data_IF_780889306511
#
_entry.id   IF_780889306511
#
_cell.length_a   1.000
_cell.length_b   1.000
_cell.length_c   1.000
_cell.angle_alpha   90.00
_cell.angle_beta   90.00
_cell.angle_gamma   90.00
#
_symmetry.space_group_name_H-M   'P 1'
#
loop_
_entity.id
_entity.type
_entity.pdbx_description
1 polymer ?
#
# COMPACT_ATOMS: atom_id res chain seq x y z
N UNK A 1 74.22 -19.95 29.64
CA UNK A 1 73.01 -19.21 29.76
C UNK A 1 72.52 -19.09 28.55
N UNK A 2 71.25 -19.30 28.34
CA UNK A 2 70.70 -19.55 27.01
C UNK A 2 69.25 -18.83 27.41
N UNK A 3 69.08 -17.50 27.26
CA UNK A 3 67.31 -16.98 27.62
C UNK A 3 67.04 -17.17 26.17
N UNK A 4 65.71 -18.41 26.62
CA UNK A 4 64.47 -17.94 26.01
C UNK A 4 63.78 -17.29 25.99
N UNK A 5 63.21 -16.19 24.92
CA UNK A 5 61.87 -15.36 25.18
C UNK A 5 60.95 -15.77 24.45
N UNK A 6 60.14 -16.15 25.31
CA UNK A 6 58.90 -16.45 24.57
C UNK A 6 57.68 -15.20 24.25
N UNK A 7 57.53 -15.42 22.67
CA UNK A 7 56.19 -14.72 22.11
C UNK A 7 55.39 -15.46 22.58
N UNK A 8 53.94 -14.48 23.15
CA UNK A 8 52.95 -14.53 23.06
C UNK A 8 52.38 -13.77 21.94
N UNK A 9 52.04 -14.41 21.27
CA UNK A 9 50.97 -14.20 19.64
C UNK A 9 49.62 -13.54 20.12
N UNK A 10 48.56 -12.31 20.77
CA UNK A 10 47.51 -12.36 21.10
C UNK A 10 46.85 -12.26 20.17
N UNK A 11 45.76 -13.39 19.87
CA UNK A 11 45.20 -13.41 19.01
C UNK A 11 43.93 -12.71 19.13
N UNK A 12 43.66 -11.50 18.54
CA UNK A 12 42.50 -10.78 19.14
C UNK A 12 41.33 -10.93 17.30
N UNK A 13 40.20 -12.42 18.46
CA UNK A 13 39.12 -12.09 17.45
C UNK A 13 38.49 -11.37 17.49
N UNK A 14 38.25 -10.87 15.83
CA UNK A 14 37.44 -10.07 15.34
C UNK A 14 36.06 -10.64 15.51
N UNK A 15 35.01 -10.53 16.69
CA UNK A 15 33.40 -11.28 16.66
C UNK A 15 32.68 -9.98 15.80
N UNK A 16 32.90 -10.39 13.87
CA UNK A 16 31.51 -10.09 13.50
C UNK A 16 30.21 -10.23 14.30
N UNK A 17 29.72 -9.27 14.62
CA UNK A 17 28.17 -8.79 14.95
C UNK A 17 27.21 -9.34 13.15
N UNK A 18 27.43 -10.62 12.96
CA UNK A 18 26.38 -10.63 12.06
C UNK A 18 24.90 -10.18 11.95
N UNK A 19 24.57 -9.04 11.45
CA UNK A 19 22.91 -8.81 11.95
C UNK A 19 22.47 -9.81 10.84
N UNK A 20 21.90 -10.67 11.83
CA UNK A 20 20.45 -11.62 10.90
C UNK A 20 19.85 -10.63 10.34
N UNK A 21 19.60 -10.50 8.85
CA UNK A 21 18.87 -9.87 7.61
C UNK A 21 17.52 -11.14 8.47
N UNK A 22 16.33 -10.27 8.68
CA UNK A 22 15.19 -10.97 9.32
C UNK A 22 14.41 -11.27 7.43
N UNK A 23 14.96 -12.04 6.72
CA UNK A 23 14.48 -12.58 5.92
C UNK A 23 13.36 -13.33 5.88
N UNK A 24 12.04 -13.38 5.71
CA UNK A 24 11.32 -14.50 5.04
C UNK A 24 11.51 -15.83 4.71
N UNK A 25 11.47 -16.84 5.80
CA UNK A 25 12.08 -17.88 5.54
C UNK A 25 10.87 -18.46 3.93
N UNK A 26 12.08 -19.31 3.48
CA UNK A 26 11.13 -20.27 2.27
C UNK A 26 10.40 -21.52 2.64
N UNK A 27 9.55 -21.53 2.37
CA UNK A 27 8.97 -22.81 2.59
C UNK A 27 7.68 -22.96 3.28
N UNK A 28 7.31 -21.73 4.31
CA UNK A 28 6.40 -21.60 5.27
C UNK A 28 5.23 -20.89 4.92
N UNK A 29 4.38 -20.21 5.93
CA UNK A 29 3.12 -19.70 5.43
C UNK A 29 3.48 -18.48 5.55
N UNK A 30 2.94 -17.73 4.55
CA UNK A 30 3.18 -16.28 4.62
C UNK A 30 2.05 -15.87 4.72
N UNK A 31 1.92 -14.19 5.45
CA UNK A 31 0.99 -13.98 6.05
C UNK A 31 0.84 -12.19 5.62
N UNK A 32 -0.26 -12.22 4.40
CA UNK A 32 -0.23 -10.84 3.81
C UNK A 32 -1.32 -9.99 4.51
N UNK A 33 -1.31 -8.76 4.90
CA UNK A 33 -2.02 -7.93 5.55
C UNK A 33 -2.98 -7.06 4.37
N UNK A 34 -3.99 -7.05 4.41
CA UNK A 34 -5.08 -6.47 3.61
C UNK A 34 -5.87 -5.94 4.00
N UNK A 35 -6.46 -4.74 2.89
CA UNK A 35 -7.51 -3.72 3.69
C UNK A 35 -9.16 -4.94 3.52
N UNK A 36 -9.89 -5.01 4.61
CA UNK A 36 -11.38 -5.69 4.57
C UNK A 36 -12.31 -4.94 3.68
N UNK A 37 -12.67 -3.47 3.91
CA UNK A 37 -13.35 -2.50 3.45
C UNK A 37 -12.79 -1.67 2.12
N UNK A 38 -12.19 -2.33 1.34
CA UNK A 38 -12.19 -1.85 0.10
C UNK A 38 -12.87 -2.32 -0.86
N UNK A 39 -13.67 -2.35 -1.44
CA UNK A 39 -14.26 -3.48 -3.26
C UNK A 39 -13.44 -3.29 -4.45
N UNK A 40 -13.35 -4.53 -4.52
CA UNK A 40 -12.02 -4.08 -5.86
C UNK A 40 -10.81 -4.30 -5.64
N UNK A 41 -10.53 -3.98 -4.42
CA UNK A 41 -8.42 -3.55 -3.54
C UNK A 41 -8.83 -5.02 -2.63
N UNK A 42 -9.46 -4.63 -1.74
CA UNK A 42 -9.26 -5.60 -0.57
C UNK A 42 -10.27 -5.55 0.40
N UNK A 43 -11.21 -6.82 0.14
CA UNK A 43 -13.02 -6.93 0.56
C UNK A 43 -12.72 -8.09 1.53
N UNK A 44 -13.62 -8.38 2.97
CA UNK A 44 -13.33 -9.75 3.50
C UNK A 44 -14.87 -9.65 3.73
N UNK A 45 -15.55 -10.80 2.87
CA UNK A 45 -16.61 -11.27 3.61
C UNK A 45 -17.00 -12.81 4.04
N UNK A 46 -17.64 -13.04 4.65
CA UNK A 46 -18.06 -14.05 5.65
C UNK A 46 -16.73 -15.02 6.04
N UNK A 47 -15.17 -14.15 5.99
CA UNK A 47 -14.20 -15.09 6.52
C UNK A 47 -13.38 -15.08 5.27
N UNK A 48 -13.66 -14.95 4.11
CA UNK A 48 -13.09 -15.13 2.69
C UNK A 48 -13.05 -13.45 2.17
N UNK A 49 -11.21 -13.29 1.82
CA UNK A 49 -10.75 -12.02 1.45
C UNK A 49 -10.85 -12.09 -0.08
N UNK A 50 -10.91 -11.34 -0.72
CA UNK A 50 -11.06 -10.73 -2.12
C UNK A 50 -10.44 -9.45 -2.68
N UNK A 51 -10.29 -9.94 -4.00
CA UNK A 51 -9.77 -8.20 -4.56
C UNK A 51 -8.43 -8.28 -5.24
N UNK A 52 -7.94 -7.08 -5.51
CA UNK A 52 -6.78 -7.13 -6.58
C UNK A 52 -5.68 -7.50 -5.65
N UNK A 53 -5.33 -6.23 -4.69
CA UNK A 53 -4.67 -6.60 -3.31
C UNK A 53 -4.60 -7.87 -2.97
N UNK A 54 -5.56 -8.92 -2.90
CA UNK A 54 -5.82 -10.41 -2.20
C UNK A 54 -4.88 -11.07 -3.22
N UNK A 55 -5.33 -11.27 -4.71
CA UNK A 55 -4.62 -11.65 -5.83
C UNK A 55 -2.91 -11.38 -6.62
N UNK A 56 -2.66 -10.56 -6.22
CA UNK A 56 -1.60 -9.41 -6.19
C UNK A 56 -0.52 -10.22 -5.04
N UNK A 57 -0.74 -10.03 -3.71
CA UNK A 57 -0.46 -10.47 -2.51
C UNK A 57 -0.32 -12.13 -2.45
N UNK A 58 -1.25 -12.71 -2.75
CA UNK A 58 -1.29 -14.41 -3.31
C UNK A 58 0.15 -14.58 -4.22
N UNK A 59 -0.10 -14.04 -5.62
CA UNK A 59 0.84 -14.23 -6.50
C UNK A 59 2.66 -14.08 -5.78
N UNK A 60 2.43 -12.91 -5.18
CA UNK A 60 3.69 -11.94 -4.61
C UNK A 60 4.18 -13.67 -3.71
N UNK A 61 3.44 -13.95 -2.54
CA UNK A 61 3.48 -14.73 -1.48
C UNK A 61 4.03 -16.09 -1.99
N UNK A 62 3.61 -16.46 -3.08
CA UNK A 62 3.81 -17.75 -4.02
C UNK A 62 5.21 -17.64 -4.65
N UNK A 63 5.79 -16.36 -5.16
CA UNK A 63 6.78 -16.31 -5.88
C UNK A 63 7.96 -15.94 -4.59
N UNK A 64 7.50 -15.69 -3.33
CA UNK A 64 8.45 -15.69 -2.55
C UNK A 64 9.12 -17.03 -1.97
N UNK A 65 7.94 -18.24 -2.72
CA UNK A 65 8.16 -19.97 -2.13
C UNK A 65 7.38 -19.91 -1.06
N UNK A 66 6.27 -19.40 -0.74
CA UNK A 66 5.35 -19.72 0.26
C UNK A 66 4.21 -20.90 -0.32
N UNK A 67 4.35 -22.00 0.94
CA UNK A 67 3.81 -23.36 0.76
C UNK A 67 2.32 -23.17 0.51
N UNK A 68 1.89 -22.20 1.93
CA UNK A 68 0.43 -21.65 2.17
C UNK A 68 0.51 -19.82 2.33
N UNK A 69 -0.70 -19.40 1.68
CA UNK A 69 -0.99 -18.11 1.99
C UNK A 69 -2.32 -17.81 3.06
N UNK A 70 -1.65 -16.83 3.47
CA UNK A 70 -2.94 -16.29 4.77
C UNK A 70 -3.16 -15.08 4.63
N UNK A 71 -4.84 -14.71 4.72
CA UNK A 71 -4.72 -12.90 4.92
C UNK A 71 -4.91 -12.49 6.28
N UNK A 72 -4.75 -11.38 6.76
CA UNK A 72 -5.37 -10.63 8.00
C UNK A 72 -5.48 -9.18 7.30
N UNK A 73 -6.81 -8.56 7.85
CA UNK A 73 -6.87 -7.71 8.22
C UNK A 73 -5.73 -6.59 8.74
N UNK A 74 -5.68 -5.35 7.84
CA UNK A 74 -4.81 -4.29 8.31
C UNK A 74 -5.82 -3.19 7.46
N UNK A 75 -5.32 -1.63 8.60
CA UNK A 75 -6.23 -0.49 8.61
C UNK A 75 -4.66 -0.01 7.90
N UNK A 76 -5.35 1.44 7.33
CA UNK A 76 -4.20 2.58 6.85
C UNK A 76 -3.21 2.96 8.43
N UNK A 77 -3.70 2.64 9.88
CA UNK A 77 -2.76 3.46 10.47
C UNK A 77 -2.32 2.10 11.67
N UNK A 78 -2.13 1.00 11.04
CA UNK A 78 -1.89 -0.06 12.15
C UNK A 78 -0.90 -0.84 11.11
N UNK A 79 -0.73 -0.19 10.03
CA UNK A 79 0.09 -1.25 9.12
C UNK A 79 1.87 -1.44 9.36
N UNK A 80 2.34 -0.53 9.96
CA UNK A 80 3.41 -0.42 10.30
C UNK A 80 3.48 -1.10 11.32
N UNK A 81 2.68 -1.38 12.62
CA UNK A 81 2.65 -1.56 14.08
C UNK A 81 2.30 -3.36 13.60
N UNK A 82 1.94 -3.59 12.63
CA UNK A 82 1.05 -4.86 12.27
C UNK A 82 2.67 -6.09 11.88
N UNK A 83 3.10 -5.15 10.71
CA UNK A 83 4.76 -5.41 10.27
C UNK A 83 5.39 -5.40 11.01
N UNK A 84 5.91 -4.69 12.39
CA UNK A 84 7.05 -4.81 13.45
C UNK A 84 6.72 -5.80 14.41
N UNK A 85 5.52 -6.15 14.66
CA UNK A 85 4.78 -6.83 15.29
C UNK A 85 5.15 -8.55 15.43
N UNK A 86 5.46 -8.44 13.84
CA UNK A 86 5.78 -10.09 12.81
C UNK A 86 3.65 -10.39 12.91
N UNK A 87 2.74 -9.78 13.11
CA UNK A 87 1.46 -10.04 13.14
C UNK A 87 1.34 -10.34 11.41
N UNK A 88 2.13 -9.91 10.68
CA UNK A 88 1.87 -9.98 9.20
C UNK A 88 3.45 -9.55 8.41
N UNK A 89 3.26 -10.67 7.27
CA UNK A 89 4.94 -10.38 6.82
C UNK A 89 4.93 -9.30 5.38
N UNK A 90 3.86 -9.51 4.51
CA UNK A 90 3.69 -8.42 3.73
C UNK A 90 2.37 -7.92 4.00
N UNK A 91 2.44 -6.77 3.52
CA UNK A 91 1.35 -5.23 3.55
C UNK A 91 1.05 -4.96 1.70
N UNK A 92 -0.21 -5.60 1.82
CA UNK A 92 -0.27 -4.35 0.54
C UNK A 92 -1.98 -4.05 0.48
N UNK A 93 -2.20 -2.90 0.61
CA UNK A 93 -3.04 -2.28 1.86
C UNK A 93 -3.40 -0.87 1.19
N UNK A 94 -3.80 0.15 -0.39
CA UNK A 94 -3.14 0.93 -0.88
C UNK A 94 -2.24 1.55 -0.37
N UNK A 95 -1.16 1.22 0.19
CA UNK A 95 0.18 1.46 0.70
C UNK A 95 0.87 2.26 -0.06
N UNK A 96 0.59 3.86 -0.38
CA UNK A 96 1.53 4.73 -0.94
C UNK A 96 2.72 4.71 0.04
N UNK A 97 3.70 4.58 -1.21
CA UNK A 97 5.35 4.90 -0.75
C UNK A 97 5.85 6.18 -0.29
N UNK A 98 5.97 6.72 0.82
CA UNK A 98 6.04 7.76 1.35
C UNK A 98 7.16 8.06 2.04
N UNK A 99 8.34 8.75 1.97
CA UNK A 99 9.75 9.38 2.43
C UNK A 99 9.21 9.02 4.08
N UNK A 100 8.38 9.55 4.91
CA UNK A 100 7.98 9.23 6.21
C UNK A 100 7.99 7.23 6.89
N UNK A 101 6.75 6.73 5.72
CA UNK A 101 6.93 5.55 6.06
C UNK A 101 8.01 4.68 5.70
N UNK A 102 9.06 5.02 4.48
CA UNK A 102 10.15 4.28 4.40
C UNK A 102 11.46 4.73 5.49
N UNK A 103 11.03 5.47 6.60
CA UNK A 103 11.99 5.24 7.44
C UNK A 103 11.07 4.32 8.37
N UNK A 104 10.26 3.75 8.51
CA UNK A 104 9.30 2.74 9.53
C UNK A 104 9.77 1.13 9.14
N UNK A 105 9.27 1.47 7.62
CA UNK A 105 9.39 -0.13 7.17
C UNK A 105 10.37 0.18 5.96
N UNK A 106 10.40 -1.17 4.88
CA UNK A 106 11.04 -1.52 3.87
C UNK A 106 9.87 -1.19 2.72
N UNK A 107 9.87 -0.76 2.12
CA UNK A 107 8.91 -0.95 0.46
C UNK A 107 9.64 -1.87 -0.73
N UNK A 108 8.77 -2.64 -0.80
CA UNK A 108 9.14 -3.31 -2.45
C UNK A 108 8.27 -2.54 -3.43
N UNK A 109 8.59 -2.58 -5.01
CA UNK A 109 7.43 -1.60 -6.21
C UNK A 109 7.87 -0.47 -6.35
N UNK A 110 6.77 0.26 -6.84
CA UNK A 110 5.76 -0.12 -6.59
C UNK A 110 4.53 -1.10 -7.20
N UNK A 111 3.87 -1.69 -6.92
CA UNK A 111 3.01 -2.84 -7.68
C UNK A 111 2.04 -2.14 -8.57
N UNK A 112 1.50 -1.11 -8.05
CA UNK A 112 0.68 0.24 -9.23
C UNK A 112 0.89 1.57 -8.63
N UNK A 113 0.41 2.30 -9.98
CA UNK A 113 0.61 3.91 -9.66
C UNK A 113 -0.70 4.06 -9.75
N UNK A 114 -1.86 4.35 -8.71
CA UNK A 114 -2.39 5.08 -8.20
C UNK A 114 -2.53 6.54 -8.55
N UNK A 115 -3.76 6.72 -9.49
CA UNK A 115 -3.81 8.16 -9.41
C UNK A 115 -4.86 9.08 -8.43
N UNK A 116 -4.66 10.06 -7.85
CA UNK A 116 -5.64 11.11 -6.58
C UNK A 116 -6.39 11.16 -7.48
N UNK A 117 -7.74 11.24 -6.71
CA UNK A 117 -8.88 12.02 -7.41
C UNK A 117 -9.78 12.40 -6.09
N UNK A 118 -11.04 12.59 -7.03
CA UNK A 118 -11.90 13.64 -5.91
C UNK A 118 -13.33 12.50 -6.54
N UNK A 119 -13.92 11.75 -5.21
CA UNK A 119 -15.26 11.59 -5.23
C UNK A 119 -16.40 12.53 -4.53
N UNK A 120 -17.16 12.50 -5.54
CA UNK A 120 -18.33 13.61 -4.83
C UNK A 120 -20.18 13.02 -5.02
N UNK A 121 -20.92 13.28 -4.11
CA UNK A 121 -22.47 13.25 -4.74
C UNK A 121 -22.35 13.57 -6.29
N UNK A 122 -23.32 12.65 -6.83
CA UNK A 122 -24.11 12.99 -8.12
C UNK A 122 -25.05 14.45 -8.30
N UNK A 123 -24.02 15.45 -8.85
CA UNK A 123 -25.45 16.17 -9.16
C UNK A 123 -25.77 17.45 -8.05
N UNK A 124 -25.08 17.40 -7.60
CA UNK A 124 -25.16 18.51 -6.15
C UNK A 124 -23.55 19.20 -5.80
N UNK A 125 -22.86 19.06 -6.48
CA UNK A 125 -21.68 19.62 -5.72
C UNK A 125 -21.01 20.75 -5.99
N UNK A 126 -21.04 21.18 -6.94
CA UNK A 126 -20.29 22.82 -7.71
C UNK A 126 -18.66 22.06 -7.56
N UNK A 127 -18.14 21.10 -7.25
CA UNK A 127 -16.99 20.49 -7.09
C UNK A 127 -16.56 19.68 -8.32
N UNK A 128 -15.47 20.57 -9.04
CA UNK A 128 -15.05 19.98 -10.52
C UNK A 128 -13.67 19.62 -10.62
N UNK A 129 -12.77 20.26 -9.45
CA UNK A 129 -11.64 19.37 -9.62
C UNK A 129 -11.02 19.65 -8.45
N UNK A 130 -10.00 19.12 -7.55
CA UNK A 130 -8.98 19.50 -7.00
C UNK A 130 -9.03 20.99 -5.85
N UNK A 131 -8.89 21.75 -6.80
CA UNK A 131 -9.55 23.27 -5.80
C UNK A 131 -10.62 23.70 -5.11
N UNK A 132 -12.07 23.01 -6.32
CA UNK A 132 -12.85 23.68 -5.58
C UNK A 132 -13.37 22.93 -4.00
N UNK A 133 -12.63 22.28 -3.45
CA UNK A 133 -12.60 21.39 -2.06
C UNK A 133 -12.10 22.84 -1.19
N UNK A 134 -11.64 24.00 -1.16
CA UNK A 134 -11.66 25.29 -0.61
C UNK A 134 -12.58 25.84 0.05
N UNK A 135 -12.52 25.46 1.55
CA UNK A 135 -13.82 25.72 2.26
C UNK A 135 -14.84 24.33 2.76
N UNK A 136 -14.33 23.72 1.83
CA UNK A 136 -15.50 22.07 1.32
C UNK A 136 -14.87 20.91 2.69
N UNK A 137 -15.86 20.28 2.89
CA UNK A 137 -15.70 19.52 4.07
C UNK A 137 -15.02 17.96 3.54
N UNK A 138 -14.04 17.44 3.53
CA UNK A 138 -13.26 16.53 2.80
C UNK A 138 -12.82 15.83 4.07
N UNK A 139 -13.13 14.26 3.66
CA UNK A 139 -13.23 13.03 4.28
C UNK A 139 -11.41 12.77 4.47
N UNK A 140 -11.03 12.41 6.22
CA UNK A 140 -9.71 11.86 6.44
C UNK A 140 -10.13 10.82 7.22
N UNK A 141 -9.92 10.12 5.90
CA UNK A 141 -9.48 8.19 6.89
C UNK A 141 -8.45 8.76 7.29
N UNK A 142 -8.22 7.95 8.96
CA UNK A 142 -7.04 7.46 9.52
C UNK A 142 -6.06 7.05 8.81
N UNK A 143 -4.46 7.46 9.26
CA UNK A 143 -3.51 6.79 8.32
C UNK A 143 -3.53 6.84 7.27
N UNK A 144 -4.33 7.36 6.71
CA UNK A 144 -4.24 7.87 5.30
C UNK A 144 -3.54 9.09 4.96
N UNK A 145 -2.34 9.78 3.68
CA UNK A 145 -1.57 10.58 3.53
C UNK A 145 -2.50 11.29 2.50
N UNK A 146 -3.75 10.57 1.82
CA UNK A 146 -4.69 11.41 0.58
C UNK A 146 -4.85 13.26 1.06
N UNK A 147 -5.21 13.16 2.20
CA UNK A 147 -5.85 14.54 2.37
C UNK A 147 -4.75 15.63 2.91
N UNK A 148 -3.75 14.92 3.10
CA UNK A 148 -2.41 15.77 3.52
C UNK A 148 -1.73 16.43 2.50
N UNK A 149 -1.64 15.41 0.50
CA UNK A 149 -1.43 15.84 0.01
C UNK A 149 -2.22 16.66 -0.83
N UNK A 150 -3.51 17.06 -0.49
CA UNK A 150 -4.54 18.41 -0.58
C UNK A 150 -3.72 19.25 0.38
N UNK A 151 -4.10 19.57 1.67
CA UNK A 151 -3.83 20.55 2.55
C UNK A 151 -2.84 21.01 2.66
N UNK A 152 -1.56 20.19 2.91
CA UNK A 152 -0.05 20.74 2.85
C UNK A 152 0.32 20.59 1.11
N UNK A 153 0.18 19.52 0.22
CA UNK A 153 1.09 19.60 -0.53
C UNK A 153 0.59 20.47 -1.61
N UNK A 154 -0.98 21.05 -1.75
CA UNK A 154 -1.40 21.74 -2.91
C UNK A 154 -1.84 23.07 -2.34
N UNK A 155 -1.50 23.41 -1.01
CA UNK A 155 -2.01 24.36 0.08
C UNK A 155 -3.50 25.16 -0.22
N UNK A 156 -4.27 23.74 -0.38
CA UNK A 156 -6.06 23.82 -0.91
C UNK A 156 -6.83 23.63 0.64
N UNK A 157 -6.99 24.76 1.56
CA UNK A 157 -7.50 24.75 2.91
C UNK A 157 -9.14 24.34 2.36
N UNK A 158 -9.18 22.77 2.82
CA UNK A 158 -10.17 21.94 2.67
C UNK A 158 -10.66 21.48 4.16
N UNK A 159 -11.77 22.09 4.67
CA UNK A 159 -11.89 21.44 6.25
C UNK A 159 -12.17 19.69 6.39
N UNK A 160 -11.23 19.36 7.32
CA UNK A 160 -11.01 18.06 7.28
C UNK A 160 -11.78 17.24 8.31
N UNK A 161 -12.81 16.17 7.91
CA UNK A 161 -13.72 15.49 8.89
C UNK A 161 -13.28 14.05 8.91
N UNK A 162 -12.79 13.54 10.35
CA UNK A 162 -12.22 11.99 10.59
C UNK A 162 -13.34 11.13 9.85
N UNK A 163 -12.52 10.13 9.77
CA UNK A 163 -13.66 8.79 9.67
C UNK A 163 -12.45 8.05 10.17
N UNK A 164 -13.00 6.26 10.56
CA UNK A 164 -12.19 5.46 10.76
C UNK A 164 -11.65 4.47 9.51
N UNK A 165 -11.75 5.08 8.28
CA UNK A 165 -11.87 4.13 7.06
C UNK A 165 -12.28 4.84 5.67
N UNK A 166 -12.24 4.32 4.65
CA UNK A 166 -12.65 4.95 3.05
C UNK A 166 -14.02 4.54 3.35
N UNK A 167 -14.41 3.45 3.39
CA UNK A 167 -15.91 3.07 3.97
C UNK A 167 -16.32 3.82 4.93
N UNK A 168 -16.10 3.81 6.01
CA UNK A 168 -16.61 5.42 6.64
C UNK A 168 -16.89 6.68 5.81
N UNK A 169 -15.91 6.95 5.33
CA UNK A 169 -16.05 8.30 4.05
C UNK A 169 -17.18 8.18 3.46
N UNK A 170 -17.22 7.25 2.50
CA UNK A 170 -18.25 6.88 1.69
C UNK A 170 -19.62 7.05 2.13
N UNK A 171 -19.77 6.64 3.11
CA UNK A 171 -21.04 6.41 4.10
C UNK A 171 -21.02 7.62 4.55
N UNK A 172 -20.18 8.80 5.34
CA UNK A 172 -20.56 9.89 5.54
C UNK A 172 -20.75 11.19 4.39
N UNK A 173 -20.31 11.04 2.71
CA UNK A 173 -19.89 11.94 1.41
C UNK A 173 -22.19 11.29 1.30
N UNK A 174 -22.19 10.04 1.56
CA UNK A 174 -24.14 9.94 1.27
C UNK A 174 -24.60 10.27 1.99
N UNK A 175 -24.47 10.55 3.57
CA UNK A 175 -24.88 11.11 3.92
C UNK A 175 -24.97 12.76 3.98
N UNK A 176 -23.94 13.42 3.50
CA UNK A 176 -23.92 14.68 3.13
C UNK A 176 -23.30 15.29 4.83
N UNK A 177 -22.73 14.41 5.45
CA UNK A 177 -21.84 15.00 6.30
C UNK A 177 -20.25 15.40 5.81
N UNK A 178 -19.91 14.94 4.65
CA UNK A 178 -18.88 15.37 3.93
C UNK A 178 -19.40 16.28 2.50
N UNK A 179 -18.62 16.73 1.95
CA UNK A 179 -18.96 16.83 0.52
C UNK A 179 -18.07 16.26 -0.58
N UNK A 180 -16.84 15.95 -0.13
CA UNK A 180 -15.69 14.93 -1.10
C UNK A 180 -15.14 14.09 -0.34
N UNK A 181 -14.54 12.61 -0.78
CA UNK A 181 -13.97 11.83 -0.60
C UNK A 181 -12.67 12.30 -1.67
N UNK A 182 -11.44 12.28 -0.99
CA UNK A 182 -9.89 12.24 -2.31
C UNK A 182 -8.96 10.94 -1.66
N UNK A 183 -8.88 10.16 -3.24
CA UNK A 183 -7.76 9.10 -2.67
C UNK A 183 -7.58 8.43 -4.02
N UNK A 184 -6.75 7.25 -4.36
CA UNK A 184 -6.32 6.92 -5.07
C UNK A 184 -7.90 6.29 -6.11
N UNK A 185 -7.80 6.62 -7.33
CA UNK A 185 -8.56 6.06 -8.47
C UNK A 185 -8.78 4.59 -8.08
N UNK A 186 -8.14 3.59 -7.97
CA UNK A 186 -8.67 2.01 -7.73
C UNK A 186 -9.82 2.45 -6.39
N UNK A 187 -9.02 2.82 -5.44
CA UNK A 187 -9.95 2.79 -4.00
C UNK A 187 -11.14 3.62 -4.35
N UNK A 188 -11.51 4.56 -5.00
CA UNK A 188 -12.75 5.49 -5.89
C UNK A 188 -13.70 4.20 -6.40
N UNK A 189 -13.10 4.19 -7.32
CA UNK A 189 -13.55 2.47 -8.11
C UNK A 189 -14.48 2.01 -7.76
N UNK A 190 -13.84 1.21 -6.49
CA UNK A 190 -14.31 -0.12 -5.57
C UNK A 190 -15.59 0.60 -5.08
N UNK A 191 -15.74 2.04 -4.64
CA UNK A 191 -17.43 2.44 -4.14
C UNK A 191 -17.94 2.89 -5.31
N UNK A 192 -17.62 2.97 -6.68
CA UNK A 192 -18.50 3.81 -7.61
C UNK A 192 -19.81 3.59 -7.64
N UNK A 193 -20.64 4.10 -8.21
CA UNK A 193 -22.10 3.74 -7.47
C UNK A 193 -23.34 5.14 -8.65
N UNK A 194 -24.37 4.41 -8.75
CA UNK A 194 -25.19 5.30 -9.16
C UNK A 194 -25.22 6.60 -8.43
N UNK A 195 -25.71 6.58 -7.17
CA UNK A 195 -25.78 8.49 -6.10
C UNK A 195 -24.01 8.79 -6.05
N UNK A 196 -22.77 8.56 -6.63
CA UNK A 196 -21.73 8.87 -6.46
C UNK A 196 -20.43 9.04 -8.02
N UNK A 197 -20.02 10.07 -8.38
CA UNK A 197 -18.76 10.44 -9.20
C UNK A 197 -17.82 11.24 -8.61
N UNK A 198 -16.75 10.23 -9.67
CA UNK A 198 -15.55 10.24 -9.37
C UNK A 198 -15.45 11.63 -10.55
N UNK A 199 -14.59 12.51 -10.31
CA UNK A 199 -14.34 13.91 -11.33
C UNK A 199 -13.81 13.48 -12.36
N UNK A 200 -12.55 12.34 -12.23
CA UNK A 200 -11.75 12.38 -13.89
C UNK A 200 -10.84 13.44 -13.70
N UNK A 201 -10.41 14.17 -12.97
CA UNK A 201 -9.57 15.24 -12.74
C UNK A 201 -8.48 14.98 -11.98
N UNK A 202 -7.41 13.90 -11.62
CA UNK A 202 -6.41 13.10 -11.31
C UNK A 202 -5.55 14.31 -10.67
N UNK A 203 -4.89 14.43 -10.08
CA UNK A 203 -4.00 15.84 -9.59
C UNK A 203 -2.48 15.22 -8.93
N UNK A 204 -2.67 13.94 -8.67
CA UNK A 204 -1.16 13.33 -8.03
C UNK A 204 -1.06 12.03 -8.34
N UNK A 205 0.10 11.36 -8.13
CA UNK A 205 0.42 10.01 -8.24
C UNK A 205 0.98 9.31 -6.99
N UNK A 206 -0.20 7.90 -6.94
CA UNK A 206 0.27 7.23 -6.10
C UNK A 206 0.81 6.05 -5.92
N UNK A 207 1.77 6.04 -5.58
CA UNK A 207 2.48 4.72 -5.99
C UNK A 207 3.01 3.65 -4.61
N UNK A 208 1.62 3.11 -4.78
CA UNK A 208 1.33 1.44 -3.83
C UNK A 208 2.16 0.44 -4.12
N UNK A 209 3.33 0.65 -2.87
CA UNK A 209 3.61 -0.46 -2.21
C UNK A 209 3.83 -1.54 -1.57
N UNK A 210 4.39 -2.80 -1.74
CA UNK A 210 4.35 -3.81 -0.57
C UNK A 210 5.51 -3.58 0.55
N UNK A 211 4.35 -3.13 1.41
CA UNK A 211 5.35 -2.93 2.49
C UNK A 211 6.34 -4.29 3.70
N UNK A 212 7.26 -4.07 3.81
CA UNK A 212 7.97 -4.81 4.55
C UNK A 212 8.46 -4.64 6.15
N UNK A 213 9.01 -5.57 6.95
CA UNK A 213 9.62 -5.01 7.97
C UNK A 213 10.85 -4.27 7.35
N UNK A 214 11.00 -3.30 8.44
CA UNK A 214 11.76 -2.46 8.22
C UNK A 214 13.31 -3.57 8.28
N UNK A 215 14.71 -3.14 6.53
CA UNK A 215 15.61 -3.29 6.73
C UNK A 215 15.88 -4.83 5.87
N UNK A 216 14.38 -5.53 5.61
CA UNK A 216 14.56 -6.82 5.05
C UNK A 216 14.77 -6.63 3.35
N UNK A 217 15.55 -6.26 3.19
CA UNK A 217 16.08 -6.24 1.57
C UNK A 217 15.83 -7.31 0.68
N UNK A 218 16.34 -8.38 1.23
CA UNK A 218 16.37 -9.54 0.86
C UNK A 218 14.65 -10.13 0.50
N UNK A 219 14.11 -9.90 1.22
CA UNK A 219 12.69 -9.82 0.58
C UNK A 219 11.90 -9.40 0.05
N UNK A 220 12.83 -8.08 0.11
CA UNK A 220 12.23 -6.54 -0.72
C UNK A 220 12.57 -7.17 -2.55
N UNK A 221 13.98 -7.56 -2.19
CA UNK A 221 14.55 -7.82 -3.82
C UNK A 221 13.50 -8.95 -4.42
N UNK A 222 13.26 -9.55 -3.48
CA UNK A 222 12.53 -10.85 -4.32
C UNK A 222 11.22 -10.69 -4.69
N UNK A 223 10.20 -9.65 -4.25
CA UNK A 223 9.39 -9.21 -3.99
C UNK A 223 9.14 -8.45 -5.58
N UNK A 224 10.47 -7.50 -5.51
CA UNK A 224 10.63 -6.44 -6.73
C UNK A 224 10.97 -7.47 -8.26
N UNK A 225 11.58 -8.69 -8.08
CA UNK A 225 11.80 -9.84 -9.08
C UNK A 225 10.44 -10.01 -9.78
N UNK A 226 9.22 -10.61 -8.71
CA UNK A 226 8.22 -10.85 -8.87
C UNK A 226 7.17 -9.79 -9.36
N UNK A 227 6.98 -8.94 -8.75
CA UNK A 227 6.25 -7.27 -9.51
C UNK A 227 6.62 -7.67 -10.73
N UNK A 228 7.84 -7.61 -10.95
CA UNK A 228 8.37 -7.63 -12.80
C UNK A 228 7.88 -8.81 -13.60
N UNK A 229 7.86 -9.91 -12.86
CA UNK A 229 7.67 -11.11 -13.56
C UNK A 229 5.46 -11.00 -13.84
N UNK A 230 5.42 -10.50 -12.69
CA UNK A 230 3.71 -10.29 -13.04
C UNK A 230 3.19 -9.58 -13.97
N UNK A 231 4.05 -8.50 -14.59
CA UNK A 231 4.16 -7.59 -15.43
C UNK A 231 4.40 -8.35 -17.05
N UNK A 232 5.37 -9.22 -17.10
CA UNK A 232 6.08 -9.11 -18.01
C UNK A 232 4.86 -10.81 -18.45
N UNK A 233 4.31 -12.07 -17.50
CA UNK A 233 3.75 -12.75 -17.91
C UNK A 233 1.98 -12.32 -17.92
N UNK A 234 2.18 -10.92 -18.01
CA UNK A 234 0.66 -10.36 -18.22
C UNK A 234 -0.58 -10.74 -17.36
N UNK A 235 0.03 -11.50 -16.19
CA UNK A 235 -0.68 -11.59 -14.96
C UNK A 235 -1.10 -10.07 -14.17
N UNK A 236 -0.26 -8.78 -13.76
CA UNK A 236 -1.27 -7.44 -14.31
C UNK A 236 -2.29 -7.34 -14.54
N UNK A 237 -1.85 -7.25 -15.87
CA UNK A 237 -2.97 -6.69 -16.60
C UNK A 237 -4.26 -7.52 -16.64
N UNK A 238 -4.38 -9.17 -16.78
CA UNK A 238 -5.17 -9.72 -16.63
C UNK A 238 -5.63 -9.90 -15.37
N UNK A 239 -5.29 -8.88 -13.80
CA UNK A 239 -5.98 -9.45 -12.54
C UNK A 239 -6.37 -7.52 -13.04
N UNK A 240 -5.80 -6.19 -13.44
CA UNK A 240 -6.24 -5.42 -13.34
C UNK A 240 -7.87 -5.10 -14.36
N UNK A 241 -7.69 -5.65 -15.21
CA UNK A 241 -9.03 -6.04 -15.77
C UNK A 241 -10.20 -7.12 -15.62
N UNK A 242 -9.90 -7.82 -14.75
CA UNK A 242 -10.76 -8.70 -13.49
C UNK A 242 -11.43 -7.28 -12.58
N UNK A 243 -10.86 -7.06 -11.92
CA UNK A 243 -11.12 -6.33 -10.68
C UNK A 243 -11.68 -4.99 -11.11
N UNK A 244 -10.95 -3.96 -12.53
CA UNK A 244 -11.35 -2.71 -12.99
C UNK A 244 -11.48 -2.23 -14.33
N UNK A 245 -11.82 -3.67 -14.99
CA UNK A 245 -12.18 -3.35 -16.05
C UNK A 245 -13.52 -2.92 -16.61
N UNK A 246 -14.31 -2.53 -16.01
CA UNK A 246 -15.55 -2.20 -15.87
C UNK A 246 -15.61 -0.79 -15.37
N UNK A 247 -14.88 -0.41 -14.41
CA UNK A 247 -14.97 0.98 -13.96
C UNK A 247 -14.89 2.06 -14.59
N UNK A 248 -14.14 2.11 -15.86
CA UNK A 248 -13.87 3.27 -16.69
C UNK A 248 -12.56 4.46 -16.52
N UNK A 249 -11.85 3.58 -15.62
CA UNK A 249 -10.31 3.65 -15.44
C UNK A 249 -9.09 3.43 -16.49
N UNK A 250 -8.56 4.43 -16.71
CA UNK A 250 -7.53 4.30 -17.82
C UNK A 250 -6.95 3.14 -16.99
N UNK A 251 -6.18 1.89 -16.91
CA UNK A 251 -5.72 1.29 -16.18
C UNK A 251 -4.20 1.35 -16.81
N UNK A 252 -2.96 1.58 -15.62
CA UNK A 252 -2.00 1.45 -15.88
C UNK A 252 -1.42 0.14 -16.08
N UNK A 253 -0.93 -0.41 -17.34
CA UNK A 253 -0.35 -2.31 -17.78
C UNK A 253 0.72 -2.05 -17.88
N UNK A 254 1.82 -1.09 -17.53
CA UNK A 254 3.32 -1.06 -17.70
C UNK A 254 3.54 -1.49 -16.33
N UNK A 255 5.07 -1.62 -16.67
CA UNK A 255 5.76 -2.52 -15.15
C UNK A 255 6.33 -0.68 -14.31
N UNK A 256 5.62 -0.79 -12.99
CA UNK A 256 6.33 0.73 -12.67
C UNK A 256 7.61 1.32 -12.49
N UNK A 257 8.28 2.16 -12.72
CA UNK A 257 9.79 2.28 -11.85
C UNK A 257 9.56 2.15 -10.29
N UNK A 258 10.68 1.15 -10.01
CA UNK A 258 11.01 1.00 -8.62
C UNK A 258 11.50 1.91 -7.87
N UNK A 259 11.73 1.83 -6.56
CA UNK A 259 12.14 3.02 -5.81
C UNK A 259 13.28 2.76 -5.10
N UNK A 260 13.85 0.97 -5.40
CA UNK A 260 14.53 0.50 -4.74
C UNK A 260 14.50 -0.24 -3.30
N UNK A 261 15.31 -0.94 -2.59
CA UNK A 261 14.77 -1.62 -1.53
C UNK A 261 16.27 -1.08 -0.12
N UNK A 262 15.36 -0.43 0.76
CA UNK A 262 16.57 0.72 1.81
C UNK A 262 15.71 0.96 3.04
#
# INVERSE_FOLDING_TARGET
MRHFLIISALVIGLAGCATASASIPGGDVIVVGVKTDQPGLGREENGVFRGFEVDVGYYIARQLGASRVTFKEVRSDDREEKLNEHSVDLVLASYSITPDRAHLVTFAGPYYVAHQDVMVRRGRTGIRNVRDLAGRRMCQASGSVSTERVVSGLGIAARLVPASSYSDCVAKLRAGTVDAVSTGDLVLAGFAAPDLEILNAPFTDERYGIGLRKGDIDTCEKANRAVTTMYQDGTASRLLRKWFGSSGLKLVEEVPQFEGCS
#
